data_IF_924645263904
#
_entry.id   IF_924645263904
#
_cell.length_a   1.000
_cell.length_b   1.000
_cell.length_c   1.000
_cell.angle_alpha   90.00
_cell.angle_beta   90.00
_cell.angle_gamma   90.00
#
_symmetry.space_group_name_H-M   'P 1'
#
loop_
_entity.id
_entity.type
_entity.pdbx_description
1 polymer ?
#
# COMPACT_ATOMS: atom_id res chain seq x y z
N UNK A 1 31.30 -45.04 -22.59
CA UNK A 1 31.72 -43.77 -21.12
C UNK A 1 31.93 -42.34 -22.31
N UNK A 2 31.28 -41.36 -20.82
CA UNK A 2 31.54 -40.16 -21.18
C UNK A 2 30.99 -39.76 -22.40
N UNK A 3 29.39 -39.08 -22.96
CA UNK A 3 29.70 -37.54 -22.40
C UNK A 3 28.36 -37.19 -22.91
N UNK A 4 28.34 -36.22 -21.95
CA UNK A 4 27.17 -34.99 -21.55
C UNK A 4 25.67 -35.76 -21.35
N UNK A 5 25.33 -36.60 -19.90
CA UNK A 5 24.26 -36.53 -19.46
C UNK A 5 24.18 -35.20 -18.59
N UNK A 6 24.50 -34.11 -18.65
CA UNK A 6 24.57 -32.64 -17.98
C UNK A 6 23.90 -31.19 -19.06
N UNK A 7 22.82 -31.95 -19.40
CA UNK A 7 21.79 -30.46 -19.31
C UNK A 7 20.18 -30.86 -18.75
N UNK A 8 20.28 -31.37 -17.72
CA UNK A 8 19.12 -31.56 -17.23
C UNK A 8 19.07 -30.93 -15.69
N UNK A 9 19.17 -29.58 -15.39
CA UNK A 9 19.15 -28.93 -14.36
C UNK A 9 19.83 -27.52 -14.61
N UNK A 10 19.49 -26.75 -13.76
CA UNK A 10 19.68 -25.31 -14.05
C UNK A 10 19.05 -24.39 -15.06
N UNK A 11 17.88 -24.65 -15.02
CA UNK A 11 17.21 -22.72 -15.19
C UNK A 11 15.40 -23.11 -14.37
N UNK A 12 15.58 -22.92 -13.48
CA UNK A 12 14.41 -22.58 -12.37
C UNK A 12 15.58 -21.11 -11.54
N UNK A 13 14.91 -19.87 -12.54
CA UNK A 13 15.17 -19.25 -12.71
C UNK A 13 13.69 -18.50 -11.50
N UNK A 14 14.24 -18.34 -10.16
CA UNK A 14 13.15 -17.77 -9.79
C UNK A 14 12.04 -17.00 -9.82
N UNK A 15 11.41 -17.71 -10.50
CA UNK A 15 9.31 -16.55 -10.27
C UNK A 15 9.30 -16.05 -8.66
N UNK A 16 10.35 -15.03 -8.82
CA UNK A 16 10.02 -13.68 -7.26
C UNK A 16 8.57 -12.81 -8.17
N UNK A 17 7.07 -13.87 -8.16
CA UNK A 17 5.91 -12.71 -8.32
C UNK A 17 6.19 -12.31 -7.05
N UNK A 18 6.96 -10.76 -7.18
CA UNK A 18 6.57 -9.22 -6.37
C UNK A 18 4.94 -9.65 -6.37
N UNK A 19 4.50 -9.77 -5.04
CA UNK A 19 3.22 -10.19 -4.94
C UNK A 19 2.79 -8.36 -4.91
N UNK A 20 2.86 -7.78 -5.84
CA UNK A 20 1.40 -6.56 -6.05
C UNK A 20 0.85 -7.30 -4.96
N UNK A 21 -0.19 -6.50 -4.20
CA UNK A 21 -1.29 -6.80 -3.41
C UNK A 21 -2.04 -7.15 -4.28
N UNK A 22 -2.53 -8.05 -3.81
CA UNK A 22 -4.17 -8.47 -5.22
C UNK A 22 -5.04 -8.20 -4.10
N UNK A 23 -5.88 -7.28 -4.44
CA UNK A 23 -7.02 -6.93 -4.04
C UNK A 23 -8.23 -7.44 -4.24
N UNK A 24 -8.23 -8.50 -4.71
CA UNK A 24 -9.09 -9.52 -4.90
C UNK A 24 -8.88 -10.98 -3.91
N UNK A 25 -8.00 -10.61 -3.28
CA UNK A 25 -7.00 -11.94 -2.71
C UNK A 25 -7.89 -11.57 -0.84
N UNK A 26 -8.05 -12.80 0.03
CA UNK A 26 -8.12 -12.31 1.68
C UNK A 26 -6.39 -11.76 2.05
N UNK A 27 -5.57 -11.91 1.35
CA UNK A 27 -4.11 -11.05 1.68
C UNK A 27 -3.48 -12.08 2.87
N UNK A 28 -4.36 -13.69 2.72
CA UNK A 28 -3.55 -14.34 3.85
C UNK A 28 -1.67 -14.66 2.93
N UNK A 29 -0.62 -14.11 3.79
CA UNK A 29 0.19 -13.92 3.83
C UNK A 29 1.23 -16.07 3.72
N UNK A 30 2.30 -15.45 2.88
CA UNK A 30 3.12 -16.49 3.06
C UNK A 30 4.08 -16.57 4.21
N UNK A 31 3.81 -17.40 4.79
CA UNK A 31 4.68 -17.11 6.43
C UNK A 31 6.28 -17.33 6.03
N UNK A 32 7.11 -16.20 6.79
CA UNK A 32 8.96 -16.30 6.23
C UNK A 32 9.19 -15.79 7.74
N UNK A 33 10.50 -15.49 7.72
CA UNK A 33 11.04 -14.87 9.17
C UNK A 33 10.69 -13.55 9.21
N UNK A 34 9.91 -12.84 8.40
CA UNK A 34 9.98 -11.25 8.64
C UNK A 34 8.55 -10.90 8.95
N UNK A 35 7.68 -11.86 8.65
CA UNK A 35 5.84 -11.38 9.16
C UNK A 35 5.99 -12.80 10.07
N UNK A 36 6.64 -13.26 10.97
CA UNK A 36 6.71 -14.46 12.24
C UNK A 36 6.24 -13.32 13.74
N UNK A 37 4.60 -13.73 13.78
CA UNK A 37 4.07 -12.94 15.17
C UNK A 37 3.86 -11.27 15.12
N UNK A 38 3.70 -11.14 13.29
CA UNK A 38 3.07 -9.62 13.35
C UNK A 38 1.87 -10.30 12.55
N UNK A 39 0.50 -9.61 13.39
CA UNK A 39 -0.67 -9.45 12.93
C UNK A 39 -0.94 -8.75 11.43
N UNK A 40 -1.35 -9.61 10.36
CA UNK A 40 -1.55 -9.08 9.54
C UNK A 40 -3.01 -8.97 9.06
N UNK A 41 -3.71 -7.83 8.39
CA UNK A 41 -5.02 -7.65 8.20
C UNK A 41 -5.44 -9.04 6.91
N UNK A 42 -6.66 -9.25 7.38
CA UNK A 42 -7.59 -9.66 6.03
C UNK A 42 -8.25 -9.02 5.36
N UNK A 43 -8.34 -8.71 4.08
CA UNK A 43 -8.72 -7.70 3.73
C UNK A 43 -10.07 -7.76 3.13
N UNK A 44 -11.16 -8.80 3.75
CA UNK A 44 -12.54 -8.93 3.50
C UNK A 44 -13.28 -9.26 5.02
N UNK A 45 -12.60 -9.85 6.03
CA UNK A 45 -13.32 -9.76 7.54
C UNK A 45 -12.55 -8.86 8.63
N UNK A 46 -12.78 -7.85 9.16
CA UNK A 46 -12.43 -7.28 10.07
C UNK A 46 -12.52 -7.50 11.25
N UNK A 47 -13.17 -8.78 11.18
CA UNK A 47 -13.26 -9.74 12.83
C UNK A 47 -12.17 -10.43 13.10
N UNK A 48 -11.13 -10.71 11.84
CA UNK A 48 -10.04 -11.26 11.90
C UNK A 48 -8.97 -10.97 11.42
N UNK A 49 -7.82 -11.57 12.03
CA UNK A 49 -6.31 -11.11 11.33
C UNK A 49 -5.48 -12.30 10.81
N UNK A 50 -4.39 -12.47 9.94
CA UNK A 50 -3.41 -13.57 10.06
C UNK A 50 -2.46 -13.63 10.96
N UNK A 51 -2.10 -14.34 11.35
CA UNK A 51 -1.10 -14.77 12.56
C UNK A 51 -0.15 -15.84 11.82
N UNK A 52 1.32 -15.88 11.22
CA UNK A 52 2.23 -16.78 11.22
C UNK A 52 2.80 -16.89 12.63
N UNK A 53 2.64 -17.80 12.94
CA UNK A 53 3.83 -18.41 14.03
C UNK A 53 5.20 -19.35 13.90
N UNK A 54 5.38 -20.01 12.54
CA UNK A 54 6.77 -20.54 12.47
C UNK A 54 6.55 -20.31 10.54
N UNK A 55 7.57 -19.98 10.50
CA UNK A 55 8.17 -20.09 8.82
C UNK A 55 7.86 -21.02 7.60
N UNK A 56 6.99 -21.03 6.79
CA UNK A 56 7.18 -21.76 6.05
C UNK A 56 5.51 -22.50 6.22
N UNK A 57 5.16 -22.02 7.28
CA UNK A 57 3.44 -22.61 7.46
C UNK A 57 2.82 -21.88 7.11
N UNK A 58 1.30 -22.48 7.16
CA UNK A 58 0.04 -21.67 6.67
C UNK A 58 0.00 -20.34 7.75
N UNK A 59 -0.56 -19.29 7.62
CA UNK A 59 -0.90 -18.29 8.41
C UNK A 59 -2.33 -18.82 8.77
N UNK A 60 -2.61 -18.96 10.48
CA UNK A 60 -3.46 -18.66 11.36
C UNK A 60 -4.84 -17.71 10.97
N UNK A 61 -5.99 -18.03 10.76
CA UNK A 61 -6.54 -17.19 10.84
C UNK A 61 -7.34 -16.54 12.47
N UNK A 62 -7.25 -15.65 13.11
CA UNK A 62 -7.35 -15.22 14.55
C UNK A 62 -8.48 -14.19 14.48
N UNK A 63 -9.59 -14.38 15.46
CA UNK A 63 -10.28 -14.10 15.47
C UNK A 63 -10.10 -12.50 17.27
N UNK A 64 -10.61 -11.72 16.16
CA UNK A 64 -10.94 -10.02 17.30
C UNK A 64 -12.21 -11.08 18.37
N UNK A 65 -11.62 -10.19 19.63
CA UNK A 65 -12.42 -10.51 20.81
C UNK A 65 -14.20 -9.77 19.79
N UNK A 66 -15.42 -10.49 20.76
CA UNK A 66 -16.70 -9.67 20.04
C UNK A 66 -16.67 -8.21 20.66
N UNK A 67 -16.98 -7.47 19.35
CA UNK A 67 -17.63 -6.53 19.36
C UNK A 67 -16.12 -5.44 18.88
N UNK A 68 -14.75 -6.26 18.56
CA UNK A 68 -14.06 -5.22 18.14
C UNK A 68 -13.84 -5.91 16.88
N UNK A 69 -12.78 -4.52 16.37
CA UNK A 69 -12.48 -5.34 14.69
C UNK A 69 -10.75 -4.63 14.71
N UNK A 70 -10.17 -5.49 13.72
CA UNK A 70 -8.72 -5.48 13.33
C UNK A 70 -8.64 -4.27 12.71
N UNK A 71 -7.47 -3.55 13.15
CA UNK A 71 -6.83 -2.44 13.02
C UNK A 71 -5.66 -2.16 12.34
N UNK A 72 -5.38 -2.52 11.09
CA UNK A 72 -4.21 -2.90 10.53
C UNK A 72 -2.97 -1.40 10.61
N UNK A 73 -3.15 -0.18 11.20
CA UNK A 73 -2.88 1.09 11.40
C UNK A 73 -1.83 0.68 13.16
N UNK A 74 -3.18 -0.05 13.58
CA UNK A 74 -2.78 -0.11 15.16
C UNK A 74 -2.32 -1.32 15.46
N UNK A 75 -2.32 -2.66 14.31
CA UNK A 75 -1.96 -3.83 14.52
C UNK A 75 -2.60 -4.21 15.59
N UNK A 76 -4.09 -3.78 16.20
CA UNK A 76 -4.83 -4.18 17.38
C UNK A 76 -6.51 -4.53 16.74
N UNK A 77 -6.91 -5.41 17.81
CA UNK A 77 -8.38 -5.66 17.72
C UNK A 77 -8.92 -3.98 18.92
N UNK A 78 -9.69 -3.64 17.83
CA UNK A 78 -10.08 -1.99 18.27
C UNK A 78 -11.78 -2.20 18.42
N UNK A 79 -12.59 -1.35 19.14
CA UNK A 79 -13.76 -1.12 19.24
C UNK A 79 -14.63 -0.71 17.72
N UNK A 80 -15.24 -1.74 17.56
CA UNK A 80 -16.07 -1.38 15.86
C UNK A 80 -16.54 0.33 15.43
N UNK A 81 -16.93 0.94 16.78
CA UNK A 81 -17.05 2.65 16.74
C UNK A 81 -16.11 3.12 16.63
N UNK A 82 -14.86 3.00 16.67
CA UNK A 82 -13.26 3.88 16.14
C UNK A 82 -12.86 3.05 14.79
N UNK A 83 -13.40 1.77 14.63
CA UNK A 83 -12.73 0.98 13.05
C UNK A 83 -13.08 1.79 11.95
N UNK A 84 -12.25 1.81 11.19
CA UNK A 84 -12.28 2.65 9.84
C UNK A 84 -11.86 1.45 8.58
N UNK A 85 -13.11 0.96 7.53
CA UNK A 85 -12.99 0.41 6.83
C UNK A 85 -11.25 1.10 5.74
N UNK A 86 -10.45 0.51 5.61
CA UNK A 86 -9.10 0.83 4.54
C UNK A 86 -9.79 -0.23 3.11
N UNK A 87 -9.55 0.85 2.07
CA UNK A 87 -9.71 -0.54 1.28
C UNK A 87 -8.48 -1.18 1.38
N UNK A 88 -8.37 -2.24 0.74
CA UNK A 88 -7.55 -2.88 0.14
C UNK A 88 -6.44 -2.79 -0.82
N UNK A 89 -5.17 -2.75 -0.48
CA UNK A 89 -3.97 -2.32 -1.09
C UNK A 89 -4.04 -0.92 -1.25
N UNK A 90 -4.56 0.28 -0.79
CA UNK A 90 -4.46 1.61 -0.14
C UNK A 90 -3.08 2.37 0.55
N UNK A 91 -2.95 1.75 1.61
CA UNK A 91 -1.92 2.11 2.59
C UNK A 91 -0.67 1.25 1.78
N UNK A 92 -0.04 0.88 1.34
CA UNK A 92 1.54 0.51 1.27
C UNK A 92 1.76 0.19 -0.42
N UNK A 93 0.81 -0.11 -1.44
CA UNK A 93 0.28 -0.31 -2.81
C UNK A 93 0.34 1.31 -2.86
N UNK A 94 1.23 1.73 -4.58
CA UNK A 94 0.31 2.84 -5.51
C UNK A 94 -0.76 2.31 -6.29
N UNK A 95 -1.91 2.69 -5.50
CA UNK A 95 -3.23 2.31 -6.89
C UNK A 95 -3.20 3.15 -7.81
N UNK A 96 -2.92 2.81 -8.86
CA UNK A 96 -2.68 3.90 -9.94
C UNK A 96 -4.05 4.20 -10.69
N UNK A 97 -5.29 3.43 -10.49
CA UNK A 97 -6.52 3.89 -10.35
C UNK A 97 -6.97 4.73 -9.40
N UNK A 98 -6.51 5.17 -8.19
CA UNK A 98 -6.90 6.32 -7.70
C UNK A 98 -6.52 7.59 -7.74
N UNK A 99 -6.97 8.71 -6.72
CA UNK A 99 -6.66 10.32 -7.25
C UNK A 99 -5.15 10.28 -6.11
N UNK A 100 -4.70 9.02 -5.68
CA UNK A 100 -3.97 9.50 -4.78
C UNK A 100 -4.35 10.53 -3.29
N UNK A 101 -5.37 10.28 -2.69
CA UNK A 101 -5.76 11.17 -2.25
C UNK A 101 -5.24 10.59 -0.60
N UNK A 102 -4.45 10.94 0.07
CA UNK A 102 -3.61 10.13 1.44
C UNK A 102 -4.67 10.08 2.61
N UNK A 103 -4.12 9.17 3.67
CA UNK A 103 -5.12 9.25 5.06
C UNK A 103 -3.62 9.99 5.86
N UNK A 104 -4.29 11.19 6.24
CA UNK A 104 -3.43 12.41 6.83
C UNK A 104 -2.64 11.62 8.37
N UNK A 105 -1.88 11.98 8.56
CA UNK A 105 -1.37 11.09 9.74
C UNK A 105 0.22 11.95 9.97
N UNK A 106 1.04 11.76 11.47
CA UNK A 106 1.92 12.91 11.93
C UNK A 106 3.12 12.16 10.86
N UNK A 107 3.26 11.69 9.96
CA UNK A 107 4.04 11.48 8.72
C UNK A 107 3.78 12.65 7.67
N UNK A 108 2.99 12.89 7.15
CA UNK A 108 2.58 13.52 6.03
C UNK A 108 2.22 14.75 6.08
N UNK A 109 2.24 15.31 7.20
CA UNK A 109 1.66 16.61 7.59
C UNK A 109 2.21 17.73 6.52
N UNK A 110 1.48 18.59 6.48
CA UNK A 110 2.44 19.72 5.73
C UNK A 110 3.11 19.68 4.13
N UNK A 111 2.96 18.02 3.81
CA UNK A 111 3.98 17.25 2.53
C UNK A 111 2.73 17.41 1.75
N UNK A 112 3.16 18.25 0.25
CA UNK A 112 2.30 18.51 -0.59
C UNK A 112 2.66 16.78 -1.85
N UNK A 113 1.30 16.17 -1.81
CA UNK A 113 1.24 14.74 -2.53
C UNK A 113 0.37 15.24 -3.21
N UNK A 114 1.48 14.10 -4.57
CA UNK A 114 0.72 14.72 -5.77
C UNK A 114 -0.47 13.77 -6.13
N UNK A 115 -1.75 14.65 -6.42
CA UNK A 115 -2.70 14.04 -7.10
C UNK A 115 -2.66 13.33 -8.50
N UNK A 116 -3.09 12.16 -8.83
CA UNK A 116 -2.32 11.36 -9.95
C UNK A 116 -3.12 11.72 -11.24
N UNK A 117 -4.72 12.55 -11.10
CA UNK A 117 -5.45 12.62 -12.01
C UNK A 117 -5.64 13.96 -12.75
N UNK A 118 -5.30 15.31 -11.45
CA UNK A 118 -5.28 16.59 -11.75
C UNK A 118 -4.01 17.16 -11.41
N UNK A 119 -3.30 17.44 -12.91
CA UNK A 119 -1.63 17.55 -12.35
C UNK A 119 -2.25 19.57 -12.02
N UNK A 120 -3.03 20.25 -12.32
CA UNK A 120 -3.46 21.33 -11.25
C UNK A 120 -3.55 21.43 -9.93
N UNK A 121 -3.54 20.21 -9.30
CA UNK A 121 -3.60 20.41 -7.74
C UNK A 121 -2.61 19.19 -7.23
N UNK A 122 -2.74 19.17 -6.17
CA UNK A 122 -2.02 18.87 -4.97
C UNK A 122 -2.89 18.37 -3.85
N UNK A 123 -2.83 17.13 -2.74
CA UNK A 123 -2.90 17.04 -1.44
C UNK A 123 -2.43 17.51 -0.45
N UNK A 124 -3.21 18.20 0.46
CA UNK A 124 -2.26 18.83 1.30
C UNK A 124 -2.84 18.37 2.77
N UNK A 125 -1.94 17.46 3.87
CA UNK A 125 -2.55 16.93 4.95
C UNK A 125 -2.15 18.23 6.08
N UNK A 126 -3.06 19.46 6.69
CA UNK A 126 -2.99 20.58 7.78
C UNK A 126 -3.14 19.20 9.09
N UNK A 127 -3.39 18.06 9.31
CA UNK A 127 -3.57 17.54 10.38
C UNK A 127 -4.04 15.97 10.34
N UNK A 128 -3.45 15.11 11.31
CA UNK A 128 -3.65 13.60 11.49
C UNK A 128 -5.13 13.50 11.69
N UNK A 129 -5.01 12.42 11.13
CA UNK A 129 -6.51 12.01 11.11
C UNK A 129 -7.88 12.66 10.57
N UNK A 130 -7.53 13.82 9.95
CA UNK A 130 -8.53 14.58 8.69
C UNK A 130 -8.13 14.21 7.52
N UNK A 131 -9.07 14.97 6.88
CA UNK A 131 -9.01 14.27 5.67
C UNK A 131 -8.09 15.60 4.52
N UNK A 132 -7.50 15.06 3.51
CA UNK A 132 -6.81 15.83 2.76
C UNK A 132 -7.26 16.96 2.61
N UNK A 133 -6.70 17.86 1.84
CA UNK A 133 -7.51 19.29 1.21
C UNK A 133 -7.12 19.22 -0.13
N UNK A 134 -7.49 19.68 -1.47
CA UNK A 134 -6.87 19.42 -3.27
C UNK A 134 -6.76 21.03 -2.45
N UNK A 135 -5.48 21.57 -3.37
CA UNK A 135 -4.70 22.68 -3.14
C UNK A 135 -4.12 23.06 -4.27
N UNK A 136 -5.18 24.10 -5.17
CA UNK A 136 -5.03 24.23 -6.76
C UNK A 136 -3.47 25.06 -6.64
N UNK A 137 -3.09 24.79 -7.60
CA UNK A 137 -2.12 25.56 -8.15
C UNK A 137 -2.41 26.90 -8.84
N UNK A 138 -1.21 27.88 -9.11
CA UNK A 138 -1.60 29.01 -9.40
C UNK A 138 -2.31 28.81 -11.06
N UNK A 139 -3.08 29.92 -11.64
CA UNK A 139 -2.24 29.39 -13.25
C UNK A 139 -1.35 29.53 -13.95
N UNK A 140 -1.67 28.86 -15.00
CA UNK A 140 -0.63 28.25 -15.90
C UNK A 140 0.48 27.45 -15.15
N UNK A 141 0.18 26.70 -14.32
CA UNK A 141 1.20 26.35 -13.31
C UNK A 141 0.34 24.32 -12.87
N UNK A 142 1.61 23.81 -12.98
CA UNK A 142 0.48 22.23 -12.69
C UNK A 142 1.77 21.72 -11.53
N UNK A 143 1.51 20.47 -10.47
CA UNK A 143 2.34 20.49 -9.63
C UNK A 143 3.31 19.30 -10.50
N UNK A 144 4.34 19.23 -9.72
CA UNK A 144 5.82 18.41 -10.25
C UNK A 144 5.99 17.66 -8.70
N UNK A 145 6.04 16.64 -8.41
CA UNK A 145 6.45 15.67 -7.12
C UNK A 145 8.32 15.67 -6.99
N UNK A 146 8.26 15.59 -7.89
CA UNK A 146 10.05 15.81 -8.08
C UNK A 146 10.61 16.65 -6.89
N UNK A 147 10.39 17.88 -7.11
CA UNK A 147 10.19 19.19 -6.73
C UNK A 147 9.54 20.09 -6.09
N UNK A 148 8.30 19.28 -5.80
CA UNK A 148 7.62 19.10 -4.78
C UNK A 148 6.41 20.71 -4.62
N UNK A 149 6.34 21.50 -5.75
CA UNK A 149 6.24 22.57 -5.91
C UNK A 149 5.24 23.01 -7.02
N UNK A 150 4.29 23.35 -7.80
CA UNK A 150 3.73 24.00 -8.69
C UNK A 150 4.62 24.63 -9.49
N UNK A 151 5.29 23.72 -10.90
CA UNK A 151 6.27 24.72 -11.68
C UNK A 151 5.21 25.05 -13.27
N UNK A 152 5.69 25.82 -14.01
CA UNK A 152 5.03 26.53 -14.94
C UNK A 152 4.45 25.16 -16.01
N UNK A 153 3.50 25.08 -16.47
CA UNK A 153 2.96 23.96 -17.34
C UNK A 153 3.40 23.98 -18.77
N UNK A 154 4.70 25.07 -18.89
CA UNK A 154 5.38 24.16 -20.16
C UNK A 154 6.66 23.94 -19.99
N UNK A 155 6.64 23.93 -18.41
CA UNK A 155 8.03 23.18 -18.24
C UNK A 155 7.78 21.29 -17.14
N UNK A 156 6.41 21.29 -17.42
CA UNK A 156 5.49 20.33 -16.48
C UNK A 156 5.71 19.06 -17.52
N UNK A 157 5.97 17.76 -16.98
CA UNK A 157 5.79 16.68 -18.23
C UNK A 157 4.93 15.61 -17.38
N UNK A 158 3.66 14.80 -17.79
CA UNK A 158 3.61 13.99 -17.62
C UNK A 158 4.10 12.69 -16.91
N UNK A 159 3.96 12.18 -16.05
CA UNK A 159 4.76 11.21 -15.09
C UNK A 159 3.48 9.89 -14.75
N UNK A 160 3.03 8.99 -15.25
CA UNK A 160 2.50 7.62 -14.97
C UNK A 160 1.81 8.07 -13.43
N UNK A 161 0.71 7.55 -13.19
CA UNK A 161 0.40 7.03 -11.58
C UNK A 161 1.64 5.94 -11.31
N UNK A 162 2.44 5.89 -9.93
CA UNK A 162 2.86 4.60 -9.89
C UNK A 162 4.10 3.94 -10.38
N UNK A 163 4.86 5.09 -11.39
CA UNK A 163 6.13 4.81 -12.06
C UNK A 163 7.02 3.92 -11.66
N UNK A 164 7.03 3.62 -10.27
CA UNK A 164 8.31 2.68 -9.66
C UNK A 164 7.59 1.18 -9.19
N UNK A 165 6.47 0.76 -10.33
CA UNK A 165 6.15 -0.69 -10.46
C UNK A 165 6.98 -1.58 -10.97
N UNK A 166 8.23 -2.04 -10.27
CA UNK A 166 9.39 -2.90 -10.18
C UNK A 166 8.63 -4.07 -9.71
#
# INVERSE_FOLDING_TARGET
MKDLAFLALLLSLCYSTSSACDPQSNNQPQCNQINLNIPIRNFWDPTVYWLCKSSQSIAELIKCPDSLLFDPVKRECVPNKKWIWLKPCSATTCDPESNNEPICDGTNLNKPIRNFWDPTAYWMCSQANAAADLVKCPIDHMFDSEKQLCIPSSMWTWSEPCPNKM
#
